data_IF_600319971305
#
_entry.id   IF_600319971305
#
_cell.length_a   1.000
_cell.length_b   1.000
_cell.length_c   1.000
_cell.angle_alpha   90.00
_cell.angle_beta   90.00
_cell.angle_gamma   90.00
#
_symmetry.space_group_name_H-M   'P 1'
#
loop_
_entity.id
_entity.type
_entity.pdbx_description
1 polymer ?
#
# COMPACT_ATOMS: atom_id res chain seq x y z
N UNK A 1 8.73 -20.31 4.22
CA UNK A 1 9.10 -18.85 3.36
C UNK A 1 9.17 -17.84 4.70
N UNK A 2 10.19 -16.72 4.40
CA UNK A 2 10.61 -15.69 5.46
C UNK A 2 9.40 -14.64 5.59
N UNK A 3 8.27 -14.82 5.72
CA UNK A 3 7.21 -13.68 5.89
C UNK A 3 7.21 -13.14 7.14
N UNK A 4 7.33 -11.70 6.27
CA UNK A 4 7.21 -10.41 7.12
C UNK A 4 5.89 -10.16 7.82
N UNK A 5 6.20 -10.55 9.64
CA UNK A 5 4.80 -10.04 10.38
C UNK A 5 4.69 -8.88 11.01
N UNK A 6 3.48 -8.54 10.94
CA UNK A 6 3.57 -7.00 10.81
C UNK A 6 3.30 -5.54 9.88
N UNK A 7 4.59 -6.73 8.96
CA UNK A 7 4.34 -6.16 7.54
C UNK A 7 2.93 -5.32 6.88
N UNK A 8 2.19 -6.00 6.69
CA UNK A 8 1.07 -5.93 5.65
C UNK A 8 0.60 -4.18 6.18
N UNK A 9 -0.76 -4.02 5.40
CA UNK A 9 -1.65 -2.75 5.96
C UNK A 9 -1.97 -2.61 7.70
N UNK A 10 -2.14 -1.25 7.86
CA UNK A 10 -3.06 -1.16 9.46
C UNK A 10 -4.24 -0.78 9.07
N UNK A 11 -5.21 -0.82 9.84
CA UNK A 11 -5.99 0.00 9.76
C UNK A 11 -6.02 0.95 10.73
N UNK A 12 -5.63 0.99 11.83
CA UNK A 12 -5.05 1.79 13.04
C UNK A 12 -4.40 2.81 12.61
N UNK A 13 -4.14 2.70 11.19
CA UNK A 13 -3.21 3.59 10.64
C UNK A 13 -3.40 4.48 9.80
N UNK A 14 -4.46 4.10 9.30
CA UNK A 14 -5.79 4.39 8.10
C UNK A 14 -5.72 6.55 8.18
N UNK A 15 -5.92 6.95 7.26
CA UNK A 15 -6.53 8.21 7.16
C UNK A 15 -8.03 7.99 8.19
N UNK A 16 -8.76 8.92 8.70
CA UNK A 16 -9.66 9.62 9.82
C UNK A 16 -11.30 9.52 8.36
N UNK A 17 -12.46 8.91 8.62
CA UNK A 17 -13.12 9.23 7.81
C UNK A 17 -13.57 10.52 7.44
N UNK A 18 -14.16 10.80 6.37
CA UNK A 18 -14.22 12.50 5.94
C UNK A 18 -12.67 13.01 5.41
N UNK A 19 -11.67 12.40 5.63
CA UNK A 19 -10.81 13.16 5.51
C UNK A 19 -10.08 12.20 4.10
N UNK A 20 -8.74 13.43 3.75
CA UNK A 20 -7.87 13.18 2.27
C UNK A 20 -8.39 12.37 1.11
N UNK A 21 -9.92 12.81 0.84
CA UNK A 21 -10.84 12.05 0.51
C UNK A 21 -10.23 12.41 -1.35
N UNK A 22 -10.11 13.60 -1.18
CA UNK A 22 -9.80 13.92 -2.91
C UNK A 22 -8.52 13.31 -3.00
N UNK A 23 -6.98 13.33 -2.47
CA UNK A 23 -6.00 12.32 -2.91
C UNK A 23 -6.17 10.93 -2.79
N UNK A 24 -6.86 10.24 -2.13
CA UNK A 24 -7.24 9.31 -2.01
C UNK A 24 -8.20 9.00 -3.67
N UNK A 25 -8.54 9.64 -4.06
CA UNK A 25 -9.60 9.09 -5.08
C UNK A 25 -8.82 9.37 -5.98
N UNK A 26 -8.04 10.35 -6.41
CA UNK A 26 -6.77 10.40 -7.27
C UNK A 26 -5.58 9.52 -7.63
N UNK A 27 -5.40 8.58 -6.52
CA UNK A 27 -4.75 7.43 -6.13
C UNK A 27 -5.65 6.30 -6.95
N UNK A 28 -6.60 6.48 -6.43
CA UNK A 28 -7.51 5.63 -7.08
C UNK A 28 -8.25 5.09 -8.16
N UNK A 29 -7.97 6.44 -9.04
CA UNK A 29 -8.27 6.91 -10.48
C UNK A 29 -7.57 6.69 -11.24
N UNK A 30 -6.15 6.11 -10.49
CA UNK A 30 -4.58 6.26 -11.03
C UNK A 30 -4.39 4.50 -11.48
N UNK A 31 -5.07 4.04 -10.32
CA UNK A 31 -5.01 2.36 -10.08
C UNK A 31 -5.83 2.08 -10.95
N UNK A 32 -6.62 2.37 -11.36
CA UNK A 32 -7.95 2.06 -12.19
C UNK A 32 -7.67 2.76 -14.01
N UNK A 33 -7.42 3.31 -13.98
CA UNK A 33 -6.48 3.50 -15.32
C UNK A 33 -6.11 2.51 -16.17
N UNK A 34 -6.98 2.23 -17.01
CA UNK A 34 -6.92 1.19 -17.89
C UNK A 34 -5.96 1.12 -19.63
N UNK A 35 -5.17 3.02 -19.75
CA UNK A 35 -4.50 3.13 -20.14
C UNK A 35 -2.80 2.38 -20.29
N UNK A 36 -2.73 1.59 -21.46
CA UNK A 36 -1.47 0.31 -21.26
C UNK A 36 -0.22 1.29 -21.12
N UNK A 37 0.03 2.69 -21.38
CA UNK A 37 0.85 3.87 -21.39
C UNK A 37 0.89 4.72 -20.04
N UNK A 38 -0.23 4.42 -19.45
CA UNK A 38 -0.31 4.68 -17.65
C UNK A 38 0.93 4.37 -16.38
N UNK A 39 1.60 5.08 -15.96
CA UNK A 39 2.25 5.12 -15.46
C UNK A 39 2.22 3.93 -14.23
N UNK A 40 3.26 3.19 -14.20
CA UNK A 40 2.77 1.78 -13.25
C UNK A 40 3.50 2.09 -11.56
N UNK A 41 4.13 3.35 -11.37
CA UNK A 41 4.60 3.47 -10.09
C UNK A 41 4.44 5.25 -9.52
N UNK A 42 3.25 5.27 -8.77
CA UNK A 42 2.85 6.55 -8.12
C UNK A 42 4.17 7.10 -6.90
N UNK A 43 4.68 8.08 -6.74
CA UNK A 43 5.32 8.65 -5.58
C UNK A 43 4.51 9.86 -4.71
N UNK A 44 4.06 9.18 -4.06
CA UNK A 44 3.89 9.98 -2.84
C UNK A 44 4.32 11.09 -2.13
N UNK A 45 4.86 12.23 -2.45
CA UNK A 45 5.78 12.89 -1.64
C UNK A 45 5.12 13.85 -0.68
N UNK A 46 5.73 14.48 -0.28
CA UNK A 46 5.23 15.86 1.20
C UNK A 46 6.03 15.68 2.53
N UNK A 47 6.07 16.61 2.68
CA UNK A 47 7.09 17.31 4.16
C UNK A 47 6.65 16.06 5.53
N UNK A 48 7.49 15.89 6.55
CA UNK A 48 7.51 14.85 7.30
C UNK A 48 6.31 15.05 8.11
N UNK A 49 5.44 13.96 8.89
CA UNK A 49 4.18 13.95 9.70
C UNK A 49 2.53 14.35 8.90
N UNK A 50 2.85 14.79 7.30
CA UNK A 50 1.48 15.09 6.84
C UNK A 50 0.76 14.19 6.04
N UNK A 51 1.06 12.73 7.18
CA UNK A 51 -0.15 11.47 6.94
C UNK A 51 -0.11 10.57 5.54
N UNK A 52 1.07 10.92 4.56
CA UNK A 52 1.14 10.20 3.62
C UNK A 52 1.44 8.18 3.66
N UNK A 53 1.73 8.23 4.72
CA UNK A 53 1.66 6.58 5.09
C UNK A 53 -0.21 6.27 5.94
N UNK A 54 -0.65 7.19 5.76
CA UNK A 54 -1.83 7.03 6.35
C UNK A 54 -2.75 6.54 4.90
N UNK A 55 -2.50 7.87 3.90
CA UNK A 55 -3.02 7.54 3.05
C UNK A 55 -2.88 6.15 1.79
N UNK A 56 -1.34 5.89 2.27
CA UNK A 56 -1.11 4.15 1.61
C UNK A 56 -1.52 3.39 2.75
N UNK A 57 -1.93 3.23 3.99
CA UNK A 57 -2.90 2.61 4.89
C UNK A 57 -4.26 2.49 3.95
N UNK A 58 -5.12 3.58 3.74
CA UNK A 58 -5.97 3.60 3.17
C UNK A 58 -6.86 2.99 1.77
N UNK A 59 -5.35 3.44 1.28
CA UNK A 59 -5.72 2.78 -0.39
C UNK A 59 -5.24 1.26 -0.02
N UNK A 60 -4.41 0.41 0.59
CA UNK A 60 -4.32 -0.89 0.59
C UNK A 60 -5.58 -1.08 1.23
N UNK A 61 -6.55 -0.74 2.42
CA UNK A 61 -7.37 -1.46 2.56
C UNK A 61 -8.76 -0.66 1.79
N UNK A 62 -8.68 0.07 1.06
CA UNK A 62 -10.45 0.40 -0.01
C UNK A 62 -9.57 -0.73 -1.18
N UNK A 63 -8.33 -1.37 -1.62
CA UNK A 63 -7.90 -2.21 -2.65
C UNK A 63 -7.86 -3.75 -2.00
N UNK A 64 -7.83 -4.02 -0.74
CA UNK A 64 -8.38 -5.18 0.01
C UNK A 64 -9.88 -5.46 -0.14
N UNK A 65 -10.70 -4.59 -0.13
CA UNK A 65 -12.23 -4.53 0.23
C UNK A 65 -12.50 -4.64 -1.27
N UNK A 66 -12.18 -3.95 -2.17
CA UNK A 66 -12.55 -4.38 -3.50
C UNK A 66 -11.94 -5.79 -4.71
N UNK A 67 -11.10 -6.28 -3.50
CA UNK A 67 -10.19 -7.72 -3.89
C UNK A 67 -9.06 -7.27 -5.21
N UNK A 68 -8.87 -6.38 -5.55
CA UNK A 68 -7.37 -5.96 -6.00
C UNK A 68 -6.10 -6.21 -5.60
N UNK A 69 -5.82 -5.49 -4.54
CA UNK A 69 -4.88 -5.26 -3.99
C UNK A 69 -3.29 -6.07 -4.20
N UNK A 70 -3.10 -6.73 -4.87
CA UNK A 70 -1.76 -8.24 -4.95
C UNK A 70 -0.90 -8.53 -3.73
N UNK A 71 -0.92 -7.34 -2.87
CA UNK A 71 0.25 -7.44 -1.80
C UNK A 71 0.31 -6.29 -0.77
N UNK A 72 0.44 -6.07 0.07
CA UNK A 72 1.07 -4.62 0.85
C UNK A 72 1.65 -5.13 1.97
N UNK A 73 3.63 -4.03 1.82
CA UNK A 73 4.74 -3.94 2.25
C UNK A 73 5.02 -2.79 3.03
N UNK A 74 5.29 -2.62 4.20
CA UNK A 74 5.46 -1.25 5.15
C UNK A 74 6.57 -1.65 5.89
N UNK A 75 7.71 -0.45 6.05
CA UNK A 75 8.71 -0.86 6.81
C UNK A 75 9.10 0.35 7.14
N UNK A 76 9.79 0.51 8.17
CA UNK A 76 10.95 1.79 8.39
C UNK A 76 12.60 1.77 7.79
N UNK A 77 12.79 2.60 7.55
CA UNK A 77 14.25 3.12 7.36
C UNK A 77 15.50 2.60 8.11
N UNK A 78 15.84 1.84 7.55
CA UNK A 78 17.10 1.30 8.69
C UNK A 78 16.18 -0.15 9.39
N UNK A 79 15.13 -0.89 8.87
CA UNK A 79 14.60 -2.00 9.74
C UNK A 79 15.19 -3.01 8.49
N UNK A 80 16.55 -3.55 8.70
CA UNK A 80 17.33 -4.53 8.59
C UNK A 80 16.73 -5.92 7.63
N UNK A 81 16.00 -6.34 9.05
CA UNK A 81 15.57 -7.79 8.89
C UNK A 81 14.09 -7.85 8.74
N UNK A 82 13.64 -6.47 8.51
CA UNK A 82 12.04 -6.71 7.32
C UNK A 82 12.28 -6.53 6.54
N UNK A 83 13.42 -5.53 5.27
CA UNK A 83 13.60 -5.38 4.32
C UNK A 83 14.01 -6.58 3.63
N UNK A 84 14.69 -7.24 4.14
CA UNK A 84 15.26 -8.59 3.39
C UNK A 84 13.92 -9.64 2.80
N UNK A 85 12.77 -9.19 3.77
CA UNK A 85 11.62 -10.42 3.51
C UNK A 85 10.44 -9.61 2.87
N UNK A 86 10.48 -8.78 2.22
CA UNK A 86 9.88 -8.37 1.34
C UNK A 86 9.22 -8.79 -0.08
N UNK A 87 10.28 -9.51 -0.96
CA UNK A 87 10.53 -10.14 -1.69
C UNK A 87 9.35 -11.48 -1.42
N UNK A 88 9.67 -12.44 -0.79
CA UNK A 88 9.01 -13.53 0.23
C UNK A 88 7.70 -13.52 0.38
N UNK A 89 7.67 -12.07 1.10
CA UNK A 89 6.21 -11.92 1.69
C UNK A 89 5.55 -11.33 0.48
N UNK A 90 5.38 -10.68 -0.62
CA UNK A 90 4.83 -10.43 -1.79
C UNK A 90 4.57 -11.82 -2.24
N UNK A 91 5.35 -12.78 -2.99
CA UNK A 91 5.31 -14.04 -3.41
C UNK A 91 4.35 -14.89 -2.53
N UNK A 92 4.17 -14.45 -1.48
CA UNK A 92 3.65 -15.82 -0.69
C UNK A 92 1.90 -15.02 -0.62
N UNK A 93 1.49 -13.66 -0.46
CA UNK A 93 0.41 -13.09 -0.69
C UNK A 93 0.38 -13.85 -2.17
N UNK A 94 0.61 -13.23 -3.16
CA UNK A 94 0.48 -13.14 -5.04
C UNK A 94 0.21 -14.82 -4.90
N UNK A 95 0.81 -15.62 -4.30
CA UNK A 95 0.67 -17.27 -4.49
C UNK A 95 -0.34 -18.13 -3.67
N UNK A 96 -1.13 -17.10 -2.54
CA UNK A 96 -2.37 -16.87 -1.95
C UNK A 96 -3.90 -16.73 -2.67
N UNK A 97 -3.60 -15.73 -3.65
CA UNK A 97 -4.97 -15.41 -4.13
C UNK A 97 -4.89 -16.32 -5.70
N UNK A 98 -6.41 -16.98 -5.93
CA UNK A 98 -6.72 -17.42 -6.73
C UNK A 98 -8.09 -16.93 -7.49
#
# INVERSE_FOLDING_TARGET
IAYAEGAGMDTDKACLDGTREEIQREVIDWIDDADPSAPSILWLSGPAGTGKSAIAHSIACAMKDSGALGSCFCFKKGDVNRYTKMLPTISCDLAGRD
#
